data_IF_889178509847
#
_entry.id   IF_889178509847
#
_cell.length_a   1.000
_cell.length_b   1.000
_cell.length_c   1.000
_cell.angle_alpha   90.00
_cell.angle_beta   90.00
_cell.angle_gamma   90.00
#
_symmetry.space_group_name_H-M   'P 1'
#
loop_
_entity.id
_entity.type
_entity.pdbx_description
1 polymer ?
#
# COMPACT_ATOMS: atom_id res chain seq x y z
N UNK A 1 -24.75 -1.61 -43.35
CA UNK A 1 -24.52 -3.18 -42.89
C UNK A 1 -24.24 -2.69 -41.25
N UNK A 2 -25.36 -2.92 -40.18
CA UNK A 2 -24.99 -2.55 -39.03
C UNK A 2 -23.87 -3.37 -38.25
N UNK A 3 -22.50 -2.72 -38.14
CA UNK A 3 -21.75 -3.30 -37.65
C UNK A 3 -21.99 -3.23 -35.74
N UNK A 4 -22.42 -3.54 -35.04
CA UNK A 4 -23.18 -3.74 -33.83
C UNK A 4 -21.94 -3.67 -32.66
N UNK A 5 -20.77 -2.55 -32.86
CA UNK A 5 -20.06 -2.69 -31.42
C UNK A 5 -19.99 -2.89 -30.40
N UNK A 6 -19.77 -4.42 -30.42
CA UNK A 6 -19.97 -5.11 -29.19
C UNK A 6 -18.52 -5.25 -28.53
N UNK A 7 -18.34 -3.93 -27.68
CA UNK A 7 -17.13 -3.62 -26.63
C UNK A 7 -16.97 -5.21 -26.12
N UNK A 8 -16.21 -5.72 -26.09
CA UNK A 8 -15.56 -7.15 -25.01
C UNK A 8 -15.83 -6.61 -23.86
N UNK A 9 -17.22 -7.01 -23.19
CA UNK A 9 -17.07 -7.03 -21.51
C UNK A 9 -16.17 -7.42 -21.29
N UNK A 10 -15.33 -6.88 -21.07
CA UNK A 10 -14.30 -7.39 -19.96
C UNK A 10 -15.06 -7.83 -18.64
N UNK A 11 -15.30 -9.32 -18.08
CA UNK A 11 -15.87 -9.70 -17.22
C UNK A 11 -14.78 -10.04 -16.46
N UNK A 12 -13.98 -9.22 -16.39
CA UNK A 12 -12.75 -8.68 -15.32
C UNK A 12 -13.73 -8.41 -14.02
N UNK A 13 -13.78 -9.84 -13.14
CA UNK A 13 -13.74 -9.62 -11.59
C UNK A 13 -12.73 -8.67 -11.26
N UNK A 14 -12.77 -7.84 -10.20
CA UNK A 14 -11.73 -6.48 -10.02
C UNK A 14 -11.02 -7.38 -9.38
N UNK A 15 -9.95 -7.02 -10.49
CA UNK A 15 -9.15 -7.71 -10.46
C UNK A 15 -7.88 -7.88 -9.46
N UNK A 16 -7.08 -9.14 -8.85
CA UNK A 16 -6.51 -9.47 -8.03
C UNK A 16 -5.19 -8.19 -8.25
N UNK A 17 -4.92 -8.10 -9.33
CA UNK A 17 -3.70 -7.18 -9.58
C UNK A 17 -4.37 -6.05 -11.00
N UNK A 18 -3.76 -4.88 -11.12
CA UNK A 18 -3.39 -3.82 -12.43
C UNK A 18 -2.43 -4.67 -13.72
N UNK A 19 -3.05 -5.56 -14.15
CA UNK A 19 -2.25 -5.98 -15.36
C UNK A 19 -2.09 -5.18 -16.24
N UNK A 20 -1.43 -4.83 -17.25
CA UNK A 20 -1.08 -4.01 -18.58
C UNK A 20 -2.04 -4.87 -19.73
N UNK A 21 -2.69 -4.44 -20.08
CA UNK A 21 -3.69 -4.67 -20.78
C UNK A 21 -3.41 -3.98 -22.26
N UNK A 22 -2.89 -4.54 -23.38
CA UNK A 22 -2.37 -3.98 -24.77
C UNK A 22 -3.78 -3.34 -25.53
N UNK A 23 -3.26 -1.89 -26.33
CA UNK A 23 -4.18 -1.63 -26.76
C UNK A 23 -4.57 -2.48 -27.88
N UNK A 24 -3.85 -3.84 -28.65
CA UNK A 24 -4.07 -4.00 -29.66
C UNK A 24 -4.78 -5.08 -29.82
N UNK A 25 -5.74 -5.86 -27.98
CA UNK A 25 -6.03 -6.33 -28.09
C UNK A 25 -8.07 -5.71 -28.23
N UNK A 26 -7.70 -4.06 -28.30
CA UNK A 26 -9.19 -3.65 -29.10
C UNK A 26 -9.34 -3.28 -30.12
N UNK A 27 -9.90 -3.77 -30.80
CA UNK A 27 -10.18 -4.09 -32.15
C UNK A 27 -10.58 -2.49 -32.48
N UNK A 28 -9.96 -1.88 -32.85
CA UNK A 28 -10.15 -0.70 -33.01
C UNK A 28 -10.01 -0.44 -34.94
N UNK A 29 -11.05 -0.17 -35.41
CA UNK A 29 -11.27 -0.16 -36.50
C UNK A 29 -10.70 1.26 -37.39
N UNK A 30 -9.47 1.45 -37.87
CA UNK A 30 -9.05 2.67 -38.49
C UNK A 30 -9.76 3.56 -39.62
N UNK A 31 -10.98 2.77 -40.07
CA UNK A 31 -11.68 3.03 -41.10
C UNK A 31 -12.55 4.28 -41.09
N UNK A 32 -12.81 4.19 -39.38
CA UNK A 32 -13.74 5.25 -38.77
C UNK A 32 -13.15 6.12 -37.49
N UNK A 33 -12.17 7.51 -37.96
CA UNK A 33 -11.83 8.01 -37.08
C UNK A 33 -12.59 8.44 -35.79
N UNK A 34 -13.68 8.61 -36.13
CA UNK A 34 -14.56 9.12 -34.84
C UNK A 34 -14.72 8.36 -33.47
N UNK A 35 -15.00 6.86 -34.41
CA UNK A 35 -15.34 5.35 -33.73
C UNK A 35 -14.18 5.15 -32.95
N UNK A 36 -12.99 4.82 -33.79
CA UNK A 36 -11.76 4.83 -33.34
C UNK A 36 -11.31 5.52 -31.80
N UNK A 37 -11.31 6.99 -31.71
CA UNK A 37 -11.38 8.01 -30.52
C UNK A 37 -11.92 7.60 -29.84
N UNK A 38 -13.71 7.14 -30.11
CA UNK A 38 -14.21 7.01 -28.83
C UNK A 38 -14.31 5.76 -28.37
N UNK A 39 -13.42 4.51 -29.01
CA UNK A 39 -13.40 3.31 -28.47
C UNK A 39 -11.92 3.52 -27.52
N UNK A 40 -11.31 3.80 -27.95
CA UNK A 40 -9.64 4.63 -27.16
C UNK A 40 -10.05 5.11 -25.91
N UNK A 41 -11.11 6.04 -26.05
CA UNK A 41 -11.96 6.86 -24.89
C UNK A 41 -12.43 5.77 -23.82
N UNK A 42 -13.29 5.08 -24.41
CA UNK A 42 -14.21 4.45 -23.74
C UNK A 42 -12.65 2.87 -22.53
N UNK A 43 -11.89 2.58 -23.65
CA UNK A 43 -10.81 1.84 -22.80
C UNK A 43 -9.77 3.05 -22.19
N UNK A 44 -9.45 3.66 -22.41
CA UNK A 44 -8.53 4.50 -21.16
C UNK A 44 -9.64 4.96 -20.16
N UNK A 45 -10.77 5.42 -19.79
CA UNK A 45 -11.40 5.49 -18.99
C UNK A 45 -11.84 3.91 -18.15
N UNK A 46 -12.33 3.10 -18.85
CA UNK A 46 -12.27 1.66 -18.34
C UNK A 46 -11.05 1.11 -17.22
N UNK A 47 -9.93 1.37 -17.90
CA UNK A 47 -8.26 1.03 -16.95
C UNK A 47 -8.74 1.95 -16.01
N UNK A 48 -8.93 3.69 -16.25
CA UNK A 48 -8.52 4.38 -14.89
C UNK A 48 -9.40 4.05 -13.91
N UNK A 49 -10.70 3.87 -14.12
CA UNK A 49 -12.01 3.38 -13.83
C UNK A 49 -11.54 1.94 -12.63
N UNK A 50 -10.77 0.93 -13.46
CA UNK A 50 -10.17 -0.15 -12.74
C UNK A 50 -8.98 0.31 -11.73
N UNK A 51 -8.27 0.65 -11.95
CA UNK A 51 -7.61 1.69 -11.44
C UNK A 51 -7.84 1.95 -9.87
N UNK A 52 -8.65 3.03 -10.03
CA UNK A 52 -9.36 3.65 -9.21
C UNK A 52 -10.02 2.61 -7.94
N UNK A 53 -11.17 1.75 -8.61
CA UNK A 53 -11.74 0.48 -7.84
C UNK A 53 -10.67 -0.64 -6.95
N UNK A 54 -9.18 -0.72 -7.98
CA UNK A 54 -8.02 -1.49 -7.28
C UNK A 54 -7.97 -1.05 -5.78
N UNK A 55 -7.72 0.13 -6.26
CA UNK A 55 -7.01 1.33 -4.93
C UNK A 55 -7.89 1.59 -3.57
N UNK A 56 -9.40 1.83 -4.18
CA UNK A 56 -10.55 1.80 -3.23
C UNK A 56 -11.02 0.22 -2.48
N UNK A 57 -10.64 -0.88 -3.04
CA UNK A 57 -11.32 -2.09 -2.76
C UNK A 57 -9.94 -2.30 -2.11
N UNK A 58 -8.79 -2.65 -2.06
CA UNK A 58 -7.65 -2.82 -1.38
C UNK A 58 -7.45 -1.95 -0.02
N UNK A 59 -8.17 -0.94 0.18
CA UNK A 59 -8.01 -0.20 1.46
C UNK A 59 -8.69 -0.85 2.67
N UNK A 60 -9.61 -2.32 2.38
CA UNK A 60 -10.64 -2.19 3.97
C UNK A 60 -9.68 -3.62 4.56
N UNK A 61 -8.84 -4.73 3.49
CA UNK A 61 -8.45 -5.75 4.12
C UNK A 61 -6.94 -5.25 4.77
N UNK A 62 -6.08 -4.20 4.50
CA UNK A 62 -4.99 -3.92 5.40
C UNK A 62 -4.89 -2.96 6.26
N UNK A 63 -6.47 -2.41 6.44
CA UNK A 63 -6.45 -1.68 7.65
C UNK A 63 -6.91 -1.86 9.07
N UNK A 64 -8.17 -3.38 8.31
CA UNK A 64 -8.32 -4.66 9.48
C UNK A 64 -7.17 -4.89 10.02
N UNK A 65 -5.74 -5.40 9.04
CA UNK A 65 -4.73 -6.50 9.11
C UNK A 65 -4.02 -5.70 10.76
N UNK A 66 -3.81 -4.17 9.98
CA UNK A 66 -2.88 -3.50 11.02
C UNK A 66 -3.44 -2.94 12.23
N UNK A 67 -5.06 -2.94 12.47
CA UNK A 67 -5.35 -2.69 13.31
C UNK A 67 -5.46 -3.89 14.39
N UNK A 68 -5.31 -4.98 13.88
CA UNK A 68 -5.41 -6.34 14.22
C UNK A 68 -4.32 -6.83 14.77
N UNK A 69 -3.36 -6.54 14.55
CA UNK A 69 -1.61 -6.69 14.67
C UNK A 69 -1.39 -5.88 15.63
N UNK A 70 -1.96 -4.36 15.68
CA UNK A 70 -1.20 -3.64 17.24
C UNK A 70 -2.70 -4.10 18.34
N UNK A 71 -4.06 -4.25 18.06
CA UNK A 71 -4.99 -5.22 18.73
C UNK A 71 -3.89 -6.00 19.86
N UNK A 72 -3.09 -6.87 19.23
CA UNK A 72 -2.53 -8.51 19.54
C UNK A 72 -1.34 -8.14 20.36
N UNK A 73 -0.68 -6.88 20.13
CA UNK A 73 0.63 -6.53 20.45
C UNK A 73 0.37 -6.07 21.61
N UNK A 74 -0.91 -4.89 21.82
CA UNK A 74 -0.95 -4.49 23.18
C UNK A 74 -1.44 -4.94 23.75
N UNK A 75 -2.46 -6.70 23.62
CA UNK A 75 -2.43 -7.46 24.46
C UNK A 75 -1.78 -8.45 24.85
N UNK A 76 -0.40 -8.69 23.72
CA UNK A 76 0.70 -9.08 24.68
C UNK A 76 1.61 -8.46 25.32
N UNK A 77 1.80 -7.38 24.97
CA UNK A 77 2.45 -6.14 26.05
C UNK A 77 1.39 -6.55 27.19
N UNK A 78 0.58 -5.80 27.27
CA UNK A 78 -0.30 -5.82 28.95
C UNK A 78 0.15 -7.66 29.40
N UNK A 79 -0.27 -8.14 28.59
CA UNK A 79 -0.17 -9.60 29.37
C UNK A 79 1.28 -9.51 30.13
N UNK A 80 1.87 -9.52 29.53
CA UNK A 80 3.80 -9.55 29.33
C UNK A 80 4.13 -8.49 30.72
N UNK A 81 3.72 -7.13 30.58
CA UNK A 81 3.69 -6.43 32.06
C UNK A 81 2.70 -6.91 33.09
N UNK A 82 1.72 -7.97 33.07
CA UNK A 82 1.05 -8.28 33.99
C UNK A 82 1.27 -9.46 34.97
N UNK A 83 2.07 -9.99 33.87
CA UNK A 83 2.62 -11.52 34.59
C UNK A 83 3.29 -11.32 35.96
N UNK A 84 4.49 -10.51 36.01
CA UNK A 84 4.95 -10.33 37.53
C UNK A 84 4.17 -10.15 38.20
N UNK A 85 3.20 -9.51 38.12
CA UNK A 85 2.04 -9.30 39.07
C UNK A 85 0.82 -10.85 39.53
N UNK A 86 1.12 -11.39 38.53
CA UNK A 86 -0.03 -12.23 38.57
C UNK A 86 0.54 -14.42 39.29
N UNK A 87 2.41 -13.55 38.99
CA UNK A 87 3.36 -14.85 39.53
C UNK A 87 3.46 -14.79 41.26
N UNK A 88 2.75 -13.56 41.91
CA UNK A 88 2.83 -13.21 42.95
C UNK A 88 1.29 -13.60 43.65
N UNK A 89 0.07 -14.47 43.23
CA UNK A 89 -0.73 -14.54 43.39
C UNK A 89 -0.82 -16.15 43.36
N UNK A 90 -1.66 -16.77 44.44
CA UNK A 90 -2.00 -17.98 44.67
C UNK A 90 -2.94 -18.70 43.38
N UNK A 91 -3.39 -17.86 42.75
CA UNK A 91 -4.02 -18.62 41.98
C UNK A 91 -3.66 -19.50 40.75
N UNK A 92 -2.28 -18.99 40.28
CA UNK A 92 -1.98 -19.90 39.15
C UNK A 92 -0.73 -20.69 39.80
N UNK A 93 -0.71 -21.23 40.68
CA UNK A 93 0.51 -21.59 41.53
C UNK A 93 0.51 -23.21 40.74
N UNK A 94 -0.64 -24.04 39.75
CA UNK A 94 0.01 -25.21 39.55
C UNK A 94 0.50 -24.88 37.87
N UNK A 95 1.13 -23.80 37.98
CA UNK A 95 1.66 -23.48 36.67
C UNK A 95 3.39 -23.62 36.68
N UNK A 96 4.00 -23.60 38.18
CA UNK A 96 5.53 -23.11 38.86
C UNK A 96 5.69 -22.32 38.62
N UNK A 97 6.46 -21.55 39.44
CA UNK A 97 7.01 -20.16 39.87
C UNK A 97 8.05 -19.58 39.18
N UNK A 98 9.16 -20.48 38.88
CA UNK A 98 10.42 -20.03 38.24
C UNK A 98 9.71 -20.34 36.73
N UNK A 99 8.79 -20.74 35.95
CA UNK A 99 8.69 -20.84 34.37
C UNK A 99 7.89 -19.10 34.72
N UNK A 100 6.74 -18.87 35.65
CA UNK A 100 6.36 -17.39 35.10
C UNK A 100 7.07 -16.28 34.57
N UNK A 101 8.43 -16.05 35.14
CA UNK A 101 9.00 -15.10 35.05
C UNK A 101 9.51 -14.75 33.34
N UNK A 102 10.46 -16.01 33.27
CA UNK A 102 10.56 -16.18 31.53
C UNK A 102 9.86 -16.33 30.83
N UNK A 103 8.26 -16.32 30.71
CA UNK A 103 7.20 -16.09 29.94
C UNK A 103 7.17 -14.55 29.96
N UNK A 104 7.38 -13.82 31.16
CA UNK A 104 6.60 -12.75 31.02
C UNK A 104 8.08 -11.95 30.31
N UNK A 105 9.16 -12.01 30.00
CA UNK A 105 10.22 -11.22 29.43
C UNK A 105 9.90 -11.64 27.83
N UNK A 106 9.51 -13.00 27.66
CA UNK A 106 9.09 -13.44 26.22
C UNK A 106 7.99 -12.76 25.66
N UNK A 107 7.11 -12.64 26.26
CA UNK A 107 5.76 -11.58 26.11
C UNK A 107 6.33 -10.44 25.86
N UNK A 108 6.87 -9.71 26.74
CA UNK A 108 7.36 -8.33 26.09
C UNK A 108 8.20 -8.40 25.04
N UNK A 109 9.18 -8.74 24.66
CA UNK A 109 9.96 -9.49 23.56
C UNK A 109 8.94 -9.52 22.29
N UNK A 110 7.99 -10.19 22.25
CA UNK A 110 7.38 -10.22 21.48
C UNK A 110 6.21 -9.15 21.28
N UNK A 111 5.68 -8.72 22.20
CA UNK A 111 5.14 -7.21 21.95
C UNK A 111 6.23 -6.15 21.17
N UNK A 112 6.99 -5.88 21.77
CA UNK A 112 7.70 -4.81 21.31
C UNK A 112 8.09 -5.60 19.44
N UNK A 113 8.79 -7.00 19.42
CA UNK A 113 8.43 -7.26 17.67
C UNK A 113 7.14 -6.81 16.94
N UNK A 114 6.28 -7.23 17.73
CA UNK A 114 4.54 -6.73 17.00
C UNK A 114 4.37 -5.36 16.70
N UNK A 115 5.44 -4.21 18.02
CA UNK A 115 5.21 -3.07 17.32
C UNK A 115 6.39 -1.99 16.81
N UNK A 116 7.36 -2.64 16.24
CA UNK A 116 8.34 -2.90 15.64
C UNK A 116 7.66 -3.30 14.22
N UNK A 117 7.35 -4.22 13.87
CA UNK A 117 6.89 -4.65 13.00
C UNK A 117 5.53 -3.93 12.85
N UNK A 118 4.61 -3.54 13.14
CA UNK A 118 3.82 -2.74 12.64
C UNK A 118 4.17 -0.89 12.00
N UNK A 119 5.32 -0.78 12.66
CA UNK A 119 6.27 0.96 12.39
C UNK A 119 6.92 -0.07 10.98
N UNK A 120 7.78 -0.71 11.22
CA UNK A 120 8.50 -1.48 10.02
C UNK A 120 7.70 -1.65 8.38
N UNK A 121 6.85 -2.62 8.52
CA UNK A 121 5.71 -2.59 7.76
C UNK A 121 4.87 -1.30 7.17
N UNK A 122 4.73 -0.71 7.86
CA UNK A 122 3.83 0.93 7.83
C UNK A 122 2.36 0.57 7.45
N UNK A 123 2.12 -0.55 8.48
CA UNK A 123 0.73 -0.92 7.91
C UNK A 123 -0.42 -0.04 8.61
N UNK A 124 -0.12 0.61 9.28
CA UNK A 124 -1.13 2.08 9.81
C UNK A 124 -1.10 2.81 8.45
N UNK A 125 -0.08 3.43 7.82
CA UNK A 125 -0.11 4.08 6.78
C UNK A 125 -0.17 3.82 5.66
N UNK A 126 -0.77 2.65 5.38
CA UNK A 126 -0.73 2.08 3.68
C UNK A 126 -2.17 2.22 3.29
N UNK A 127 -2.98 2.82 4.57
CA UNK A 127 -4.16 3.08 3.95
C UNK A 127 -4.85 4.72 3.85
N UNK A 128 -3.86 5.33 4.04
CA UNK A 128 -4.00 6.68 3.75
C UNK A 128 -2.90 6.83 2.40
N UNK A 129 -2.24 6.48 2.51
CA UNK A 129 -1.88 6.15 0.84
C UNK A 129 -2.34 5.91 -0.13
N UNK A 130 -2.91 4.58 -0.04
CA UNK A 130 -4.11 3.90 -1.21
C UNK A 130 -5.26 4.95 -1.23
N UNK A 131 -5.80 5.96 0.02
CA UNK A 131 -6.63 6.46 0.10
C UNK A 131 -6.19 8.26 -1.05
N UNK A 132 -5.26 8.58 -0.34
CA UNK A 132 -4.71 9.46 -1.19
C UNK A 132 -4.09 9.62 -3.02
N UNK A 133 -3.68 8.44 -3.06
CA UNK A 133 -3.64 7.87 -4.60
C UNK A 133 -5.05 7.67 -5.26
N UNK A 134 -5.87 6.92 -4.54
CA UNK A 134 -7.26 7.18 -5.54
C UNK A 134 -8.08 8.51 -5.05
N UNK A 135 -7.65 8.77 -4.46
CA UNK A 135 -7.91 10.88 -4.73
C UNK A 135 -7.45 11.53 -5.41
N UNK A 136 -6.38 10.99 -6.06
CA UNK A 136 -5.49 11.99 -7.36
C UNK A 136 -5.66 11.20 -8.50
N UNK A 137 -5.70 9.90 -8.31
CA UNK A 137 -6.86 9.29 -9.86
C UNK A 137 -7.89 9.49 -9.80
N UNK A 138 -8.60 9.87 -9.18
CA UNK A 138 -10.14 10.37 -8.92
C UNK A 138 -10.22 12.06 -9.88
N UNK A 139 -8.92 12.70 -9.01
CA UNK A 139 -9.07 14.45 -9.30
C UNK A 139 -8.61 13.94 -11.22
N UNK A 140 -7.61 13.50 -11.50
CA UNK A 140 -7.15 13.25 -13.22
C UNK A 140 -8.11 12.33 -13.86
N UNK A 141 -9.22 12.06 -13.36
CA UNK A 141 -10.34 11.43 -13.87
C UNK A 141 -11.13 12.50 -14.23
N UNK A 142 -11.80 12.91 -13.37
CA UNK A 142 -12.20 14.66 -13.47
C UNK A 142 -12.13 15.57 -14.67
N UNK A 143 -10.66 15.67 -14.58
CA UNK A 143 -10.18 16.80 -15.33
C UNK A 143 -10.38 16.01 -16.59
N UNK A 144 -9.94 14.71 -16.99
CA UNK A 144 -9.95 14.64 -18.07
C UNK A 144 -11.45 14.72 -18.88
N UNK A 145 -12.94 14.10 -18.03
CA UNK A 145 -13.47 14.17 -18.20
C UNK A 145 -14.31 15.39 -18.85
N UNK A 146 -14.28 16.42 -17.74
CA UNK A 146 -14.34 17.96 -18.48
C UNK A 146 -13.05 18.45 -19.87
N UNK A 147 -12.12 18.36 -19.91
CA UNK A 147 -11.23 18.32 -20.80
C UNK A 147 -11.61 17.68 -22.23
N UNK A 148 -12.03 16.09 -22.14
CA UNK A 148 -13.14 15.59 -23.09
C UNK A 148 -14.27 16.29 -23.46
N UNK A 149 -14.84 16.62 -22.68
CA UNK A 149 -15.99 17.41 -22.97
C UNK A 149 -16.36 18.70 -23.71
N UNK A 150 -15.15 19.21 -23.45
CA UNK A 150 -14.84 20.99 -23.93
C UNK A 150 -14.60 20.54 -25.21
N UNK A 151 -13.62 19.22 -25.58
CA UNK A 151 -12.83 19.35 -26.88
C UNK A 151 -13.93 18.18 -27.66
N UNK A 152 -14.70 17.49 -27.58
CA UNK A 152 -15.51 16.87 -28.03
C UNK A 152 -17.19 17.70 -28.70
N UNK A 153 -17.05 18.74 -27.86
CA UNK A 153 -17.89 19.93 -28.05
C UNK A 153 -17.68 20.60 -29.51
N UNK A 154 -16.52 20.83 -29.40
CA UNK A 154 -15.53 21.52 -30.22
C UNK A 154 -15.82 20.48 -32.15
N UNK A 155 -15.59 19.54 -31.61
CA UNK A 155 -15.80 18.74 -32.81
C UNK A 155 -17.20 18.13 -33.31
N UNK A 156 -17.67 18.39 -32.56
CA UNK A 156 -19.40 18.09 -32.65
C UNK A 156 -19.75 16.84 -33.24
N UNK A 157 -21.00 17.08 -33.99
CA UNK A 157 -21.32 15.88 -35.20
C UNK A 157 -20.28 15.29 -36.56
N UNK A 158 -19.38 16.50 -36.71
CA UNK A 158 -18.75 16.18 -37.70
C UNK A 158 -17.67 14.80 -37.32
N UNK A 159 -17.20 14.65 -38.64
CA UNK A 159 -15.76 13.77 -38.66
C UNK A 159 -14.57 14.55 -38.36
N UNK A 160 -13.76 14.19 -37.01
CA UNK A 160 -12.68 15.17 -36.34
C UNK A 160 -11.48 15.20 -37.86
N UNK A 161 -11.01 16.51 -37.56
CA UNK A 161 -10.06 16.82 -38.45
C UNK A 161 -8.89 16.47 -38.10
N UNK A 162 -7.67 16.26 -39.10
CA UNK A 162 -6.46 15.47 -38.65
C UNK A 162 -6.04 16.03 -37.50
N UNK A 163 -6.26 17.35 -37.14
CA UNK A 163 -5.51 18.46 -36.21
C UNK A 163 -6.11 18.26 -34.81
N UNK A 164 -7.75 17.62 -34.98
CA UNK A 164 -8.81 17.68 -33.41
C UNK A 164 -8.12 15.96 -33.34
N UNK A 165 -8.24 15.36 -34.72
CA UNK A 165 -7.11 13.86 -33.69
C UNK A 165 -6.27 13.69 -33.19
N UNK A 166 -5.08 14.68 -33.64
CA UNK A 166 -3.77 14.88 -33.16
C UNK A 166 -4.36 15.13 -31.63
N UNK A 167 -4.61 15.91 -31.33
CA UNK A 167 -5.31 16.75 -30.13
C UNK A 167 -5.89 15.84 -29.17
N UNK A 168 -7.04 15.17 -29.52
CA UNK A 168 -7.88 14.32 -28.61
C UNK A 168 -6.87 12.99 -28.19
N UNK A 169 -6.09 12.23 -29.39
CA UNK A 169 -4.88 11.28 -28.73
C UNK A 169 -4.08 11.68 -28.20
N UNK A 170 -3.16 13.05 -28.08
CA UNK A 170 -2.73 13.77 -26.95
C UNK A 170 -3.39 13.90 -25.66
N UNK A 171 -4.62 14.25 -25.97
CA UNK A 171 -5.20 14.44 -24.12
C UNK A 171 -5.61 12.77 -23.94
N UNK A 172 -5.73 11.42 -24.38
CA UNK A 172 -5.99 10.96 -24.20
C UNK A 172 -4.78 9.89 -23.60
N UNK A 173 -3.30 10.30 -24.00
CA UNK A 173 -1.81 9.72 -24.05
C UNK A 173 -1.82 10.33 -22.68
N UNK A 174 -1.85 11.45 -22.35
CA UNK A 174 -1.59 12.73 -21.32
C UNK A 174 -2.05 12.33 -20.17
N UNK A 175 -3.72 12.05 -20.04
CA UNK A 175 -4.21 10.91 -19.10
C UNK A 175 -4.08 9.67 -19.01
N UNK A 176 -3.47 8.70 -19.81
CA UNK A 176 -2.97 7.57 -19.22
C UNK A 176 -1.58 7.96 -18.70
N UNK A 177 -0.91 8.73 -18.97
CA UNK A 177 0.16 9.02 -18.55
C UNK A 177 0.40 9.32 -17.35
N UNK A 178 -0.66 10.14 -16.82
CA UNK A 178 -0.78 10.69 -15.49
C UNK A 178 -1.20 9.70 -14.75
N UNK A 179 -1.96 8.68 -14.87
CA UNK A 179 -2.35 7.58 -14.24
C UNK A 179 -1.34 6.44 -13.73
N UNK A 180 -0.55 6.51 -15.16
CA UNK A 180 0.33 5.52 -14.91
C UNK A 180 1.67 6.07 -13.87
N UNK A 181 1.98 7.59 -14.04
CA UNK A 181 2.88 8.14 -13.36
C UNK A 181 2.55 7.94 -11.77
N UNK A 182 1.41 8.31 -11.41
CA UNK A 182 0.69 8.33 -9.81
C UNK A 182 1.06 6.87 -9.50
N UNK A 183 0.82 5.84 -9.62
CA UNK A 183 0.90 4.56 -9.56
C UNK A 183 2.80 4.17 -9.60
N UNK A 184 3.18 4.61 -10.55
CA UNK A 184 4.80 4.78 -10.54
C UNK A 184 5.30 5.51 -8.84
N UNK A 185 4.76 6.85 -8.62
CA UNK A 185 5.21 7.39 -7.82
C UNK A 185 4.98 6.44 -6.65
N UNK A 186 3.62 6.26 -6.25
CA UNK A 186 3.21 5.51 -4.84
C UNK A 186 4.11 4.65 -4.90
N UNK A 187 4.61 3.35 -5.68
CA UNK A 187 5.23 2.43 -5.38
C UNK A 187 6.70 2.91 -5.43
N UNK A 188 7.37 4.06 -5.73
CA UNK A 188 8.59 4.48 -5.50
C UNK A 188 8.58 4.79 -3.64
N UNK A 189 7.53 5.54 -3.55
CA UNK A 189 7.20 5.95 -2.14
C UNK A 189 7.34 4.75 -1.07
N UNK A 190 6.77 3.31 -1.51
CA UNK A 190 6.61 2.42 -0.75
C UNK A 190 8.10 1.58 -0.65
N UNK A 191 8.53 1.46 -1.63
CA UNK A 191 10.65 1.37 -2.08
C UNK A 191 10.95 2.20 -0.74
N UNK A 192 10.93 2.77 -1.10
CA UNK A 192 11.61 4.07 -0.20
C UNK A 192 11.24 4.04 1.49
N UNK A 193 9.93 3.62 2.06
CA UNK A 193 9.69 3.63 3.11
C UNK A 193 10.30 2.03 3.75
N UNK A 194 9.69 1.14 2.71
CA UNK A 194 10.93 0.37 2.71
C UNK A 194 12.26 -0.19 3.36
N UNK A 195 12.69 0.52 2.47
CA UNK A 195 14.53 1.16 2.68
C UNK A 195 14.47 1.53 4.10
N UNK A 196 14.26 2.57 4.23
CA UNK A 196 13.96 3.16 5.74
C UNK A 196 13.89 2.35 6.51
N UNK A 197 12.59 1.00 6.94
CA UNK A 197 12.35 0.46 7.81
C UNK A 197 13.73 -0.89 7.74
N UNK A 198 14.14 -1.07 6.99
CA UNK A 198 15.30 -2.30 7.14
C UNK A 198 16.45 -1.45 7.46
N UNK A 199 16.81 -0.43 7.41
CA UNK A 199 17.74 0.53 8.04
C UNK A 199 17.49 0.62 9.57
N UNK A 200 16.61 1.39 9.84
CA UNK A 200 16.21 1.03 11.27
C UNK A 200 15.99 -0.16 11.96
N UNK A 201 16.09 -1.19 11.11
CA UNK A 201 15.88 -2.77 12.02
C UNK A 201 17.54 -3.09 12.03
N UNK A 202 18.10 -2.67 11.15
CA UNK A 202 19.53 -2.57 11.06
C UNK A 202 20.37 -1.85 12.24
N UNK A 203 20.04 -0.90 12.55
CA UNK A 203 20.26 0.06 13.47
C UNK A 203 19.97 -0.78 14.98
N UNK A 204 19.03 -1.18 14.89
CA UNK A 204 18.67 -1.20 16.49
C UNK A 204 19.16 -3.16 16.76
N UNK A 205 19.80 -3.82 15.63
CA UNK A 205 20.09 -4.62 15.98
C UNK A 205 22.13 -4.35 16.05
N UNK A 206 22.28 -3.81 15.91
CA UNK A 206 24.04 -2.86 15.97
C UNK A 206 23.65 -2.30 17.25
N UNK A 207 22.53 -1.61 17.67
CA UNK A 207 22.54 -0.82 19.41
C UNK A 207 22.14 -1.82 20.32
N UNK A 208 21.91 -3.17 20.02
CA UNK A 208 21.82 -4.45 21.04
C UNK A 208 22.80 -4.69 22.25
N UNK A 209 22.42 -4.53 23.34
CA UNK A 209 23.00 -4.38 24.39
C UNK A 209 24.87 -5.09 24.39
N UNK A 210 25.80 -4.13 24.09
CA UNK A 210 27.01 -4.22 24.01
C UNK A 210 27.43 -4.23 24.95
N UNK A 211 27.74 -5.56 25.76
CA UNK A 211 28.31 -6.73 26.85
C UNK A 211 29.47 -5.53 27.27
N UNK A 212 29.39 -4.43 27.82
CA UNK A 212 30.03 -3.77 28.76
C UNK A 212 31.07 -4.90 29.20
N UNK A 213 32.88 -5.39 29.05
CA UNK A 213 33.50 -5.91 29.65
C UNK A 213 33.60 -5.55 30.55
N UNK A 214 32.95 -6.99 31.72
CA UNK A 214 33.52 -6.52 33.26
C UNK A 214 34.87 -6.41 33.09
N UNK A 215 35.54 -5.30 32.77
CA UNK A 215 36.71 -5.35 33.50
C UNK A 215 37.02 -5.13 34.51
N UNK A 216 37.52 -6.59 35.03
CA UNK A 216 38.76 -7.11 36.30
C UNK A 216 38.41 -6.08 37.13
N UNK A 217 38.41 -7.00 38.05
CA UNK A 217 38.96 -7.44 39.46
C UNK A 217 39.87 -6.01 40.31
N UNK A 218 38.77 -5.21 41.02
CA UNK A 218 39.34 -4.75 42.52
C UNK A 218 40.11 -5.67 43.39
N UNK A 219 40.45 -6.42 43.63
CA UNK A 219 41.19 -7.03 44.29
C UNK A 219 41.55 -5.90 45.67
N UNK A 220 40.59 -7.25 46.79
CA UNK A 220 40.85 -6.12 48.40
C UNK A 220 42.40 -6.34 48.55
N UNK A 221 42.85 -5.24 48.63
CA UNK A 221 44.28 -5.35 49.57
C UNK A 221 43.60 -5.48 51.29
N UNK A 222 43.52 -6.66 51.86
CA UNK A 222 43.94 -7.16 53.23
C UNK A 222 45.12 -6.26 54.00
N UNK A 223 45.72 -4.65 54.67
CA UNK A 223 46.59 -4.76 55.29
C UNK A 223 46.12 -4.85 56.31
N UNK A 224 47.25 -5.84 56.83
CA UNK A 224 47.66 -6.44 58.55
C UNK A 224 48.48 -5.83 58.80
N UNK A 225 48.16 -4.81 60.23
CA UNK A 225 48.55 -4.13 61.24
C UNK A 225 47.62 -3.52 62.09
#
# INVERSE_FOLDING_TARGET
MNAKIQSPKSKTRPGRNLDPVPLAEVVLDPADPRAYLLALREFVDERAGDAIRWYLYHKLSVSRWSKWVRLMAIAIATLGTLMPLIGSTPVLSWLGTEATGNYGYGLLALAGAMILGDKLFGLSSRWMRYMTTAMALQRHQAEFEMDWAALWLDIGDQQPSSEQQAQVLRLLRNFRLAIVTEVEEETRIWVAEFESGLAQLERLAQEGPRATPLDAATKPEIKTK
#
